data_IF_337233011508
#
_entry.id   IF_337233011508
#
_cell.length_a   1.000
_cell.length_b   1.000
_cell.length_c   1.000
_cell.angle_alpha   90.00
_cell.angle_beta   90.00
_cell.angle_gamma   90.00
#
_symmetry.space_group_name_H-M   'P 1'
#
loop_
_entity.id
_entity.type
_entity.pdbx_description
1 polymer ?
#
# COMPACT_ATOMS: atom_id res chain seq x y z
N UNK A 1 3.63 -39.07 9.23
CA UNK A 1 2.42 -39.21 8.43
C UNK A 1 2.05 -40.15 9.82
N UNK A 2 0.32 -39.53 10.01
CA UNK A 2 -0.87 -40.32 10.35
C UNK A 2 -1.98 -41.46 9.88
N UNK A 3 -1.34 -42.19 9.54
CA UNK A 3 -1.95 -43.18 8.43
C UNK A 3 -3.23 -43.41 9.71
N UNK A 4 -3.90 -43.22 10.41
CA UNK A 4 -4.91 -43.34 11.05
C UNK A 4 -5.98 -42.21 10.83
N UNK A 5 -5.13 -40.66 11.25
CA UNK A 5 -6.05 -39.62 10.67
C UNK A 5 -5.74 -39.66 9.01
N UNK A 6 -5.43 -40.00 7.79
CA UNK A 6 -5.60 -40.30 7.16
C UNK A 6 -6.80 -41.10 6.21
N UNK A 7 -6.76 -41.94 7.14
CA UNK A 7 -7.99 -43.28 6.92
C UNK A 7 -9.31 -42.54 7.41
N UNK A 8 -9.56 -41.99 8.87
CA UNK A 8 -10.95 -40.69 8.88
C UNK A 8 -10.69 -39.85 8.31
N UNK A 9 -10.24 -39.53 7.60
CA UNK A 9 -10.27 -38.39 6.47
C UNK A 9 -11.18 -38.98 5.47
N UNK A 10 -10.18 -40.11 4.70
CA UNK A 10 -11.18 -40.94 3.46
C UNK A 10 -12.06 -41.13 3.70
N UNK A 11 -12.81 -41.72 5.07
CA UNK A 11 -13.63 -42.15 5.29
C UNK A 11 -15.05 -41.01 5.63
N UNK A 12 -14.47 -40.00 5.58
CA UNK A 12 -14.99 -38.49 5.99
C UNK A 12 -15.57 -38.23 4.17
N UNK A 13 -14.94 -37.74 3.48
CA UNK A 13 -14.44 -38.29 1.75
C UNK A 13 -15.70 -39.15 1.22
N UNK A 14 -15.87 -39.99 1.24
CA UNK A 14 -16.28 -41.31 1.01
C UNK A 14 -18.21 -40.66 1.51
N UNK A 15 -18.00 -40.37 2.67
CA UNK A 15 -19.68 -40.41 3.20
C UNK A 15 -19.88 -38.95 2.71
N UNK A 16 -19.31 -37.99 2.66
CA UNK A 16 -19.83 -36.70 2.03
C UNK A 16 -20.36 -36.40 0.49
N UNK A 17 -19.67 -37.75 0.09
CA UNK A 17 -20.26 -38.37 -1.66
C UNK A 17 -21.30 -39.16 -0.96
N UNK A 18 -21.98 -39.61 -0.13
CA UNK A 18 -23.02 -40.57 0.02
C UNK A 18 -22.96 -42.01 -0.32
N UNK A 19 -21.30 -42.46 -0.59
CA UNK A 19 -21.12 -43.86 -1.10
C UNK A 19 -20.67 -44.89 -0.15
N UNK A 20 -21.06 -46.07 -0.43
CA UNK A 20 -20.64 -47.20 0.45
C UNK A 20 -19.54 -47.52 0.06
N UNK A 21 -18.39 -48.32 0.90
CA UNK A 21 -17.10 -49.01 0.62
C UNK A 21 -16.96 -49.67 -0.48
N UNK A 22 -18.09 -50.64 -0.93
CA UNK A 22 -18.30 -51.74 -2.18
C UNK A 22 -18.73 -50.75 -3.58
N UNK A 23 -19.55 -49.36 -3.16
CA UNK A 23 -19.21 -48.62 -4.19
C UNK A 23 -18.20 -47.70 -4.53
N UNK A 24 -17.50 -47.18 -3.44
CA UNK A 24 -16.15 -46.66 -3.61
C UNK A 24 -14.81 -47.39 -4.15
N UNK A 25 -15.19 -48.86 -3.92
CA UNK A 25 -14.10 -49.78 -4.67
C UNK A 25 -14.43 -49.92 -6.18
N UNK A 26 -15.73 -50.05 -6.34
CA UNK A 26 -16.16 -50.21 -7.68
C UNK A 26 -15.84 -49.24 -8.73
N UNK A 27 -15.33 -48.08 -7.92
CA UNK A 27 -15.16 -46.69 -8.73
C UNK A 27 -13.58 -46.99 -8.93
N UNK A 28 -13.02 -47.32 -8.01
CA UNK A 28 -11.53 -47.02 -7.97
C UNK A 28 -10.81 -48.34 -8.26
N UNK A 29 -11.62 -49.48 -9.17
CA UNK A 29 -11.04 -51.06 -9.58
C UNK A 29 -10.46 -51.47 -8.31
N UNK A 30 -11.08 -51.35 -7.67
CA UNK A 30 -10.35 -52.28 -5.84
C UNK A 30 -11.49 -53.09 -5.42
N UNK A 31 -10.99 -53.62 -4.05
CA UNK A 31 -11.46 -54.87 -3.32
C UNK A 31 -12.17 -54.20 -1.87
N UNK A 32 -13.70 -53.95 -2.22
CA UNK A 32 -13.83 -53.52 -0.79
C UNK A 32 -13.29 -53.64 0.66
N UNK A 33 -12.50 -54.50 1.02
CA UNK A 33 -11.84 -55.16 1.62
C UNK A 33 -10.29 -54.06 1.73
N UNK A 34 -9.88 -54.03 0.52
CA UNK A 34 -9.17 -52.79 0.15
C UNK A 34 -9.00 -51.19 0.99
N UNK A 35 -10.90 -50.77 0.60
CA UNK A 35 -11.43 -49.55 1.32
C UNK A 35 -11.19 -49.66 2.29
N UNK A 36 -11.86 -50.71 2.96
CA UNK A 36 -12.03 -50.64 4.92
C UNK A 36 -10.78 -51.02 5.23
N UNK A 37 -9.53 -51.28 5.29
CA UNK A 37 -7.53 -50.83 5.29
C UNK A 37 -7.61 -50.01 5.30
N UNK A 38 -7.61 -49.05 3.88
CA UNK A 38 -7.22 -47.72 4.33
C UNK A 38 -8.20 -46.65 4.95
N UNK A 39 -9.68 -46.90 4.99
CA UNK A 39 -10.22 -46.06 6.40
C UNK A 39 -10.02 -46.19 7.49
N UNK A 40 -9.58 -47.51 7.71
CA UNK A 40 -8.99 -47.70 9.58
C UNK A 40 -7.49 -47.98 9.62
N UNK A 41 -6.58 -46.67 8.40
CA UNK A 41 -5.38 -46.58 8.67
C UNK A 41 -4.53 -47.72 8.79
N UNK A 42 -4.63 -49.12 8.33
CA UNK A 42 -4.26 -50.00 8.41
C UNK A 42 -3.33 -50.47 7.21
N UNK A 43 -3.25 -49.87 6.13
CA UNK A 43 -2.48 -49.62 4.86
C UNK A 43 -2.75 -48.58 4.54
N UNK A 44 -1.81 -48.19 3.53
CA UNK A 44 -2.45 -46.74 2.33
C UNK A 44 -2.36 -47.11 1.17
N UNK A 45 -2.71 -46.19 0.28
CA UNK A 45 -3.27 -45.72 -0.73
C UNK A 45 -1.68 -46.01 -1.81
N UNK A 46 -1.64 -46.59 -2.87
CA UNK A 46 -0.44 -46.11 -3.42
C UNK A 46 -0.62 -45.13 -4.64
N UNK A 47 0.17 -44.54 -4.65
CA UNK A 47 0.91 -42.60 -5.54
C UNK A 47 -0.12 -42.71 -6.42
N UNK A 48 -0.78 -43.52 -7.20
CA UNK A 48 -1.97 -43.73 -8.02
C UNK A 48 -2.95 -43.53 -7.98
N UNK A 49 -3.49 -44.53 -6.72
CA UNK A 49 -4.74 -44.15 -6.38
C UNK A 49 -5.27 -43.05 -5.41
N UNK A 50 -4.07 -42.48 -4.75
CA UNK A 50 -3.95 -41.18 -4.72
C UNK A 50 -3.98 -39.89 -5.38
N UNK A 51 -3.62 -39.92 -6.32
CA UNK A 51 -4.15 -39.09 -7.65
C UNK A 51 -5.44 -39.30 -7.88
N UNK A 52 -6.00 -40.46 -7.98
CA UNK A 52 -7.54 -40.71 -8.23
C UNK A 52 -7.96 -40.38 -7.42
N UNK A 53 -7.89 -40.50 -6.07
CA UNK A 53 -8.36 -39.87 -4.98
C UNK A 53 -8.84 -38.45 -4.64
N UNK A 54 -7.72 -37.81 -5.43
CA UNK A 54 -7.66 -36.21 -5.03
C UNK A 54 -7.85 -35.56 -6.23
N UNK A 55 -8.36 -36.10 -7.53
CA UNK A 55 -9.16 -36.00 -8.77
C UNK A 55 -10.95 -36.15 -8.01
N UNK A 56 -11.10 -37.32 -8.42
CA UNK A 56 -12.62 -37.73 -7.51
C UNK A 56 -13.28 -36.67 -6.47
N UNK A 57 -12.27 -36.72 -5.67
CA UNK A 57 -13.42 -36.05 -4.40
C UNK A 57 -12.71 -33.85 -4.43
N UNK A 58 -11.51 -33.93 -5.58
CA UNK A 58 -11.64 -32.55 -5.95
C UNK A 58 -10.73 -31.94 -4.44
N UNK A 59 -9.67 -32.29 -4.00
CA UNK A 59 -8.82 -32.23 -3.47
C UNK A 59 -7.27 -32.70 -3.69
N UNK A 60 -6.33 -31.96 -3.16
CA UNK A 60 -5.01 -32.29 -3.03
C UNK A 60 -4.61 -33.39 -2.53
N UNK A 61 -3.58 -34.15 -3.24
CA UNK A 61 -2.45 -35.18 -2.35
C UNK A 61 -2.24 -34.61 -1.18
N UNK A 62 -1.81 -33.63 -1.29
CA UNK A 62 -1.30 -33.09 0.11
C UNK A 62 -2.17 -32.80 0.99
N UNK A 63 -3.72 -32.76 0.96
CA UNK A 63 -4.76 -32.78 2.01
C UNK A 63 -5.27 -33.91 2.09
N UNK A 64 -5.28 -35.01 1.73
CA UNK A 64 -5.16 -36.12 1.72
C UNK A 64 -3.89 -36.93 2.54
N UNK A 65 -2.79 -36.39 2.14
CA UNK A 65 -1.88 -37.15 3.61
C UNK A 65 -1.73 -36.47 5.06
N UNK A 66 -2.10 -34.55 5.08
CA UNK A 66 -2.16 -34.43 6.22
C UNK A 66 -3.81 -34.47 6.41
N UNK A 67 -4.36 -35.23 6.16
CA UNK A 67 -6.12 -35.90 6.79
C UNK A 67 -6.79 -34.98 6.78
N UNK A 68 -7.07 -33.63 6.51
CA UNK A 68 -7.81 -32.94 6.57
C UNK A 68 -7.72 -31.94 5.55
N UNK A 69 -9.05 -31.01 4.92
CA UNK A 69 -9.25 -30.46 4.34
C UNK A 69 -8.69 -29.09 4.44
N UNK A 70 -7.74 -28.93 3.64
CA UNK A 70 -7.31 -27.21 3.78
C UNK A 70 -8.72 -26.29 3.97
N UNK A 71 -9.05 -25.68 4.84
CA UNK A 71 -9.74 -24.82 5.10
C UNK A 71 -9.30 -23.32 4.25
N UNK A 72 -10.51 -23.21 3.35
CA UNK A 72 -9.96 -21.35 3.14
C UNK A 72 -10.02 -20.24 4.21
N UNK A 73 -10.85 -20.75 5.53
CA UNK A 73 -10.63 -20.06 6.43
C UNK A 73 -8.98 -20.02 6.94
N UNK A 74 -8.29 -21.19 6.87
CA UNK A 74 -6.99 -20.93 7.69
C UNK A 74 -6.02 -20.02 6.86
N UNK A 75 -6.10 -19.89 5.36
CA UNK A 75 -5.81 -19.18 4.41
C UNK A 75 -5.91 -17.74 4.38
N UNK A 76 -7.00 -17.56 5.31
CA UNK A 76 -7.54 -16.24 5.08
C UNK A 76 -7.24 -15.61 6.35
N UNK A 77 -6.81 -16.56 7.72
CA UNK A 77 -6.05 -16.03 8.76
C UNK A 77 -5.08 -15.40 8.66
N UNK A 78 -4.08 -16.76 7.94
CA UNK A 78 -2.58 -16.67 7.35
C UNK A 78 -2.60 -15.22 6.62
N UNK A 79 -3.15 -14.97 6.01
CA UNK A 79 -3.31 -13.70 4.95
C UNK A 79 -3.69 -12.59 5.43
N UNK A 80 -4.93 -12.27 6.38
CA UNK A 80 -4.74 -10.86 7.35
C UNK A 80 -4.33 -11.05 8.38
N UNK A 81 -2.82 -12.27 8.67
CA UNK A 81 -1.56 -11.82 9.72
C UNK A 81 -0.55 -11.28 9.45
N UNK A 82 -0.33 -11.57 7.71
CA UNK A 82 0.70 -11.20 6.65
C UNK A 82 0.23 -9.51 6.21
N UNK A 83 -0.91 -9.27 6.14
CA UNK A 83 -1.25 -8.13 5.64
C UNK A 83 -1.24 -6.99 6.94
N UNK A 84 -1.77 -7.38 8.09
CA UNK A 84 -1.41 -6.55 9.51
C UNK A 84 -0.21 -6.46 9.77
N UNK A 85 0.81 -7.28 9.38
CA UNK A 85 2.20 -7.38 9.94
C UNK A 85 3.14 -6.55 8.67
N UNK A 86 2.40 -6.98 7.49
CA UNK A 86 3.04 -5.81 6.30
C UNK A 86 2.46 -4.37 6.46
N UNK A 87 1.25 -4.13 6.86
CA UNK A 87 0.65 -2.84 7.01
C UNK A 87 1.17 -2.04 8.48
N UNK A 88 1.61 -2.89 9.44
CA UNK A 88 2.45 -2.68 10.62
C UNK A 88 3.78 -1.88 10.15
N UNK A 89 4.67 -2.48 9.62
CA UNK A 89 5.76 -2.49 8.95
C UNK A 89 5.80 -1.07 8.21
N UNK A 90 5.04 -1.41 7.14
CA UNK A 90 4.51 0.28 6.46
C UNK A 90 3.93 1.50 7.55
N UNK A 91 3.56 1.21 7.89
CA UNK A 91 3.16 2.09 8.89
C UNK A 91 4.45 2.75 9.51
N UNK A 92 5.19 2.07 10.10
CA UNK A 92 5.95 2.29 11.05
C UNK A 92 7.30 3.15 10.76
N UNK A 93 7.78 2.07 8.81
CA UNK A 93 8.79 2.93 8.41
C UNK A 93 7.93 4.36 8.12
N UNK A 94 6.98 4.37 7.56
CA UNK A 94 6.29 6.11 7.52
C UNK A 94 6.82 7.07 8.36
N UNK A 95 6.18 6.04 9.62
CA UNK A 95 6.56 7.28 10.84
C UNK A 95 7.93 7.76 11.33
N UNK A 96 8.51 6.68 10.91
CA UNK A 96 10.21 6.80 11.45
C UNK A 96 10.85 7.21 9.58
N UNK A 97 10.70 7.48 8.65
CA UNK A 97 11.17 8.29 7.78
C UNK A 97 10.28 9.94 7.61
N UNK A 98 8.87 10.35 8.25
CA UNK A 98 8.46 11.32 8.42
C UNK A 98 9.46 12.25 9.41
N UNK A 99 9.77 11.28 10.45
CA UNK A 99 10.27 12.45 11.48
C UNK A 99 11.76 12.20 11.31
N UNK A 100 12.32 11.37 10.45
CA UNK A 100 13.51 11.66 9.68
C UNK A 100 13.85 12.94 9.43
N UNK A 101 12.90 13.27 7.89
CA UNK A 101 12.98 14.07 7.36
C UNK A 101 12.64 15.52 8.26
N UNK A 102 11.84 15.50 8.99
CA UNK A 102 11.43 16.17 9.71
C UNK A 102 12.93 17.01 10.42
N UNK A 103 13.29 15.85 11.31
CA UNK A 103 14.74 16.72 11.98
C UNK A 103 15.34 16.65 11.56
N UNK A 104 16.12 15.95 10.13
CA UNK A 104 17.12 16.26 9.40
C UNK A 104 16.97 17.98 8.50
N UNK A 105 15.61 17.89 7.99
CA UNK A 105 15.24 19.76 7.69
C UNK A 105 15.45 20.60 8.85
N UNK A 106 14.94 20.81 9.68
CA UNK A 106 15.25 21.25 11.10
C UNK A 106 16.77 21.25 11.58
N UNK A 107 17.69 20.24 11.23
CA UNK A 107 18.85 20.26 11.25
C UNK A 107 19.69 21.11 10.84
N UNK A 108 19.41 20.89 9.58
CA UNK A 108 19.85 21.73 7.99
C UNK A 108 19.89 23.05 7.87
N UNK A 109 18.63 23.83 8.43
CA UNK A 109 18.03 25.03 8.80
C UNK A 109 18.54 25.59 10.01
N UNK A 110 19.19 25.02 11.04
CA UNK A 110 19.87 25.69 12.01
C UNK A 110 21.47 25.26 11.34
N UNK A 111 22.07 24.74 10.89
CA UNK A 111 23.38 25.04 10.05
C UNK A 111 23.61 26.14 9.20
N UNK A 112 22.31 26.61 8.23
CA UNK A 112 21.95 27.24 7.01
C UNK A 112 22.14 28.52 8.42
N UNK A 113 21.38 28.46 8.75
CA UNK A 113 21.52 30.24 9.57
C UNK A 113 22.68 30.17 10.44
N UNK A 114 23.44 29.35 11.25
CA UNK A 114 24.68 29.54 11.72
C UNK A 114 25.54 30.05 10.63
N UNK A 115 25.76 29.18 9.65
CA UNK A 115 26.78 29.94 8.36
C UNK A 115 26.30 31.27 8.01
N UNK A 116 24.87 31.83 7.95
CA UNK A 116 24.21 33.42 7.73
C UNK A 116 24.93 33.86 8.81
N UNK A 117 24.86 34.09 10.26
CA UNK A 117 25.32 34.50 11.36
C UNK A 117 26.96 34.69 11.24
N UNK A 118 27.64 33.87 11.42
CA UNK A 118 29.21 33.71 11.13
C UNK A 118 29.63 34.35 9.86
N UNK A 119 28.71 34.58 8.46
CA UNK A 119 29.19 35.33 6.98
C UNK A 119 28.76 37.08 7.94
N UNK A 120 27.42 37.06 8.34
CA UNK A 120 26.84 38.56 9.01
C UNK A 120 28.33 39.11 10.00
N UNK A 121 28.53 38.21 11.33
CA UNK A 121 29.38 39.04 12.01
C UNK A 121 30.98 39.24 11.86
N UNK A 122 31.65 37.69 11.31
CA UNK A 122 32.69 38.45 11.00
C UNK A 122 33.41 38.44 8.85
N UNK A 123 32.45 38.37 8.48
CA UNK A 123 32.79 39.28 6.82
C UNK A 123 33.56 37.97 6.23
N UNK A 124 34.84 37.00 6.84
CA UNK A 124 35.32 35.98 5.80
C UNK A 124 35.05 34.87 5.17
N UNK A 125 34.82 35.20 3.99
CA UNK A 125 34.20 34.35 3.44
C UNK A 125 35.05 32.83 3.60
N UNK A 126 36.56 32.75 3.55
CA UNK A 126 36.96 31.66 3.55
C UNK A 126 36.71 30.93 5.10
N UNK A 127 36.39 31.39 5.92
CA UNK A 127 36.01 30.85 7.13
C UNK A 127 34.71 29.84 7.04
N UNK A 128 33.97 30.00 6.06
CA UNK A 128 32.26 29.76 6.09
C UNK A 128 32.54 28.68 4.83
N UNK A 129 33.54 28.77 3.50
CA UNK A 129 34.17 27.75 2.93
C UNK A 129 33.78 26.50 2.67
N UNK A 130 34.21 26.01 4.19
CA UNK A 130 34.40 24.16 4.72
C UNK A 130 32.95 23.96 5.35
N UNK A 131 32.36 24.86 6.18
CA UNK A 131 30.88 24.61 6.87
C UNK A 131 29.96 24.25 5.26
N UNK A 132 30.27 25.25 4.72
CA UNK A 132 29.25 25.16 3.61
C UNK A 132 29.51 24.05 2.44
N UNK A 133 30.76 23.53 2.10
CA UNK A 133 31.07 22.44 1.34
C UNK A 133 30.51 21.33 2.47
N UNK A 134 30.45 21.52 3.69
CA UNK A 134 29.83 20.03 4.35
C UNK A 134 28.50 19.84 4.13
N UNK A 135 27.62 21.18 4.58
CA UNK A 135 26.55 21.49 4.57
C UNK A 135 25.92 20.56 2.88
N UNK A 136 26.44 21.28 1.79
CA UNK A 136 25.86 20.87 0.14
C UNK A 136 26.38 19.13 -0.03
N UNK A 137 27.37 18.74 0.74
CA UNK A 137 27.73 16.91 0.66
C UNK A 137 26.65 16.75 1.10
N UNK A 138 26.39 17.25 2.58
CA UNK A 138 25.77 16.25 3.42
C UNK A 138 24.08 16.22 2.41
N UNK A 139 23.76 17.84 2.60
CA UNK A 139 22.34 17.41 1.77
C UNK A 139 21.69 16.46 0.84
N UNK A 140 22.98 16.51 -0.57
CA UNK A 140 22.92 16.28 -0.97
C UNK A 140 23.44 14.46 -1.50
N UNK A 141 24.11 14.04 0.00
CA UNK A 141 23.99 12.62 0.52
C UNK A 141 22.35 12.34 0.83
N UNK A 142 21.76 12.90 1.74
CA UNK A 142 20.95 12.72 1.93
C UNK A 142 19.82 12.98 1.31
N UNK A 143 19.37 13.26 0.15
CA UNK A 143 18.69 13.68 -0.75
C UNK A 143 18.98 11.75 -1.88
N UNK A 144 20.12 11.84 -1.68
CA UNK A 144 20.42 10.69 -2.09
C UNK A 144 20.01 9.51 -1.86
N UNK A 145 20.02 9.33 -0.52
CA UNK A 145 19.45 8.06 0.23
C UNK A 145 17.87 7.86 0.21
N UNK A 146 17.38 9.22 0.30
CA UNK A 146 16.31 8.85 0.22
C UNK A 146 15.48 9.13 -1.01
N UNK A 147 16.04 9.28 -2.06
CA UNK A 147 16.01 9.04 -3.55
C UNK A 147 16.42 7.65 -3.83
N UNK A 148 16.93 7.53 -3.31
CA UNK A 148 17.07 5.75 -3.18
C UNK A 148 16.49 4.57 -2.15
N UNK A 149 15.93 5.28 -1.38
CA UNK A 149 15.10 4.58 -0.29
C UNK A 149 13.73 4.01 -1.26
N UNK A 150 13.29 5.11 -1.57
CA UNK A 150 12.25 5.18 -2.24
C UNK A 150 10.73 5.78 -1.58
N UNK A 151 11.67 6.92 -0.29
CA UNK A 151 10.50 7.69 0.74
C UNK A 151 10.77 8.81 0.20
N UNK A 152 11.16 9.69 -0.45
CA UNK A 152 11.11 10.65 -1.42
C UNK A 152 9.58 10.67 -1.63
N UNK A 153 8.27 10.63 -0.83
CA UNK A 153 7.45 11.38 -1.41
C UNK A 153 6.82 12.58 -0.68
N UNK A 154 6.93 13.62 -1.66
CA UNK A 154 6.89 15.07 -1.18
C UNK A 154 5.40 15.02 -1.04
N UNK A 155 5.51 15.02 0.29
CA UNK A 155 4.35 14.93 1.56
C UNK A 155 3.96 16.76 1.91
N UNK A 156 4.55 17.39 0.77
CA UNK A 156 4.01 18.88 0.87
C UNK A 156 2.23 18.87 0.18
N UNK A 157 1.84 19.38 0.93
CA UNK A 157 0.17 19.41 0.72
C UNK A 157 0.03 20.67 -0.48
N UNK A 158 1.31 20.94 -1.03
CA UNK A 158 1.23 21.68 -2.98
C UNK A 158 1.62 20.68 -3.46
N UNK A 159 0.55 19.84 -4.51
CA UNK A 159 1.54 19.80 -5.93
C UNK A 159 2.77 20.26 -6.65
N UNK A 160 3.69 19.49 -6.98
CA UNK A 160 4.66 19.95 -7.08
C UNK A 160 4.74 20.16 -8.87
N UNK A 161 4.49 21.60 -9.17
CA UNK A 161 3.88 22.32 -10.24
C UNK A 161 5.19 23.16 -10.86
N UNK A 162 5.31 23.03 -12.31
CA UNK A 162 6.38 23.83 -12.65
C UNK A 162 6.84 25.33 -12.18
N UNK A 163 5.53 26.00 -11.39
CA UNK A 163 5.10 27.20 -11.23
C UNK A 163 5.43 27.58 -9.34
N UNK A 164 4.96 26.01 -8.95
CA UNK A 164 5.52 26.18 -7.59
C UNK A 164 7.05 25.86 -6.87
N UNK A 165 7.70 24.84 -7.96
CA UNK A 165 8.91 24.90 -7.80
C UNK A 165 10.01 25.91 -8.08
N UNK A 166 9.30 26.42 -9.22
CA UNK A 166 9.90 28.34 -9.85
C UNK A 166 9.88 29.01 -8.74
N UNK A 167 9.05 29.08 -7.87
CA UNK A 167 8.38 30.24 -6.96
C UNK A 167 9.48 29.59 -4.94
N UNK A 168 9.48 28.80 -4.82
CA UNK A 168 9.99 28.03 -3.69
C UNK A 168 11.80 28.29 -4.21
N UNK A 169 11.97 28.32 -5.62
CA UNK A 169 13.62 28.82 -5.91
C UNK A 169 13.93 30.23 -5.81
N UNK A 170 13.12 30.77 -6.33
CA UNK A 170 13.04 32.58 -6.21
C UNK A 170 13.04 32.41 -4.70
N UNK A 171 12.28 32.45 -4.00
CA UNK A 171 12.20 33.18 -2.75
C UNK A 171 13.63 32.35 -1.78
N UNK A 172 14.00 31.33 -2.01
CA UNK A 172 15.60 30.54 -1.35
C UNK A 172 16.80 31.58 -1.52
N UNK A 173 16.73 31.89 -3.59
CA UNK A 173 17.46 32.67 -4.09
C UNK A 173 17.51 34.14 -3.50
N UNK A 174 16.59 34.57 -3.03
CA UNK A 174 16.21 35.75 -2.45
C UNK A 174 16.92 36.30 -1.00
N UNK A 175 16.87 35.07 0.04
CA UNK A 175 17.13 35.23 1.12
C UNK A 175 18.47 35.51 1.11
N UNK A 176 19.46 34.36 -0.06
CA UNK A 176 20.77 34.65 0.18
C UNK A 176 21.41 35.50 -0.38
N UNK A 177 21.00 35.83 -1.93
CA UNK A 177 20.97 37.21 -2.09
C UNK A 177 21.14 38.50 -1.57
N UNK A 178 20.45 38.88 -0.63
CA UNK A 178 19.74 39.56 0.76
C UNK A 178 21.09 39.96 2.00
N UNK A 179 20.93 38.30 2.15
CA UNK A 179 22.44 37.77 2.97
C UNK A 179 23.87 38.52 2.01
N UNK A 180 24.33 38.12 0.98
CA UNK A 180 25.23 38.78 0.49
C UNK A 180 25.22 40.01 0.02
N UNK A 181 24.19 40.51 -0.68
CA UNK A 181 24.53 42.42 0.01
C UNK A 181 25.30 42.71 0.86
N UNK A 182 24.33 42.16 2.26
CA UNK A 182 24.62 42.94 3.48
C UNK A 182 26.11 42.65 3.62
N UNK A 183 26.60 41.15 3.39
CA UNK A 183 28.43 40.63 3.33
C UNK A 183 28.74 41.93 2.53
N UNK A 184 29.06 42.31 1.66
CA UNK A 184 29.84 43.23 0.60
C UNK A 184 29.64 44.54 1.18
N UNK A 185 28.34 44.96 1.81
CA UNK A 185 28.50 46.03 2.38
C UNK A 185 29.31 46.41 3.21
N UNK A 186 29.39 45.16 4.57
CA UNK A 186 30.13 45.20 5.09
C UNK A 186 31.66 44.94 5.07
N UNK A 187 32.40 44.14 4.10
CA UNK A 187 33.97 44.23 3.42
C UNK A 187 33.68 45.65 2.65
N UNK A 188 33.23 46.45 2.79
CA UNK A 188 33.90 47.86 2.30
C UNK A 188 33.31 48.02 0.35
N UNK A 189 32.85 46.71 0.01
CA UNK A 189 32.64 47.02 -1.42
C UNK A 189 31.45 48.21 -2.07
N UNK A 190 31.69 48.88 -2.89
CA UNK A 190 30.89 50.07 -3.40
C UNK A 190 29.30 49.06 -3.51
N UNK A 191 27.68 50.19 -3.04
CA UNK A 191 26.87 49.54 -3.50
C UNK A 191 26.06 49.07 -4.71
N UNK A 192 27.24 49.86 -5.98
CA UNK A 192 26.80 49.42 -7.44
C UNK A 192 27.33 47.47 -7.27
N UNK A 193 28.63 47.66 -6.37
CA UNK A 193 29.16 46.34 -7.13
C UNK A 193 28.40 45.17 -6.13
N UNK A 194 28.02 45.65 -4.91
CA UNK A 194 27.60 44.48 -3.93
C UNK A 194 26.36 44.45 -5.03
N UNK A 195 25.40 45.23 -4.99
CA UNK A 195 23.97 44.57 -5.89
C UNK A 195 24.06 44.21 -7.59
N UNK A 196 25.50 44.37 -8.02
CA UNK A 196 25.32 43.79 -9.66
C UNK A 196 25.76 41.94 -8.89
N UNK A 197 27.19 41.42 -7.65
CA UNK A 197 27.12 40.56 -7.81
C UNK A 197 26.43 39.74 -7.04
N UNK A 198 25.22 40.47 -6.09
CA UNK A 198 23.84 39.77 -5.70
C UNK A 198 22.85 39.34 -6.52
N UNK A 199 22.51 40.27 -7.97
CA UNK A 199 21.71 39.92 -9.17
C UNK A 199 22.09 39.07 -9.82
N UNK A 200 23.65 38.49 -9.64
CA UNK A 200 24.37 37.34 -10.81
C UNK A 200 23.87 36.33 -9.82
N UNK A 201 24.31 36.23 -8.54
CA UNK A 201 24.00 35.24 -7.54
C UNK A 201 22.98 34.37 -7.33
N UNK A 202 21.78 35.46 -7.17
CA UNK A 202 20.77 35.30 -7.38
C UNK A 202 19.77 34.37 -8.82
N UNK A 203 20.34 34.91 -9.44
CA UNK A 203 20.02 34.17 -10.62
C UNK A 203 20.43 32.77 -11.03
N UNK A 204 21.98 32.71 -11.02
CA UNK A 204 22.45 31.12 -10.58
C UNK A 204 21.77 30.07 -9.68
N UNK A 205 21.72 30.83 -8.36
CA UNK A 205 21.01 29.99 -7.55
C UNK A 205 19.39 29.60 -7.67
N UNK A 206 18.68 30.37 -8.19
CA UNK A 206 17.28 29.98 -8.75
C UNK A 206 16.92 29.21 -9.78
N UNK A 207 18.14 29.37 -10.87
CA UNK A 207 18.25 28.33 -12.03
C UNK A 207 18.51 27.27 -11.98
N UNK A 208 20.02 27.02 -10.68
CA UNK A 208 20.48 25.47 -10.12
C UNK A 208 19.05 25.07 -9.23
N UNK A 209 18.72 25.52 -8.60
CA UNK A 209 17.33 25.22 -7.47
C UNK A 209 16.51 24.72 -8.07
N UNK A 210 15.82 25.67 -9.37
CA UNK A 210 14.89 25.62 -9.57
C UNK A 210 14.99 23.87 -10.96
N UNK A 211 16.23 23.60 -11.09
CA UNK A 211 16.73 22.41 -12.09
C UNK A 211 16.75 21.42 -11.19
N UNK A 212 17.44 21.38 -10.03
CA UNK A 212 17.59 20.02 -9.06
C UNK A 212 15.52 19.88 -8.31
N UNK A 213 14.77 20.58 -8.20
CA UNK A 213 13.59 20.56 -8.23
C UNK A 213 13.05 19.86 -9.18
N UNK A 214 13.29 20.37 -10.24
CA UNK A 214 13.24 19.61 -11.80
C UNK A 214 13.17 18.39 -11.75
N UNK A 215 14.65 18.11 -11.81
CA UNK A 215 15.10 16.47 -11.49
C UNK A 215 14.37 15.54 -10.69
N UNK A 216 14.33 16.02 -9.41
CA UNK A 216 13.75 15.13 -8.12
C UNK A 216 12.45 15.12 -8.53
N UNK A 217 11.00 15.90 -9.21
CA UNK A 217 10.37 15.54 -9.51
C UNK A 217 10.06 14.62 -11.08
N UNK A 218 10.96 14.69 -11.85
CA UNK A 218 11.13 13.56 -13.30
C UNK A 218 11.17 12.41 -12.57
N UNK A 219 12.62 12.25 -11.73
CA UNK A 219 12.53 10.98 -10.76
C UNK A 219 11.52 10.40 -9.91
N UNK A 220 10.96 10.90 -9.63
CA UNK A 220 10.15 10.83 -8.41
C UNK A 220 8.84 10.21 -9.39
N UNK A 221 8.47 10.87 -10.70
CA UNK A 221 7.56 10.52 -11.73
C UNK A 221 8.08 8.62 -12.19
N UNK A 222 9.37 9.16 -13.07
CA UNK A 222 9.65 7.64 -13.38
C UNK A 222 9.81 6.49 -12.30
N UNK A 223 9.65 6.65 -11.07
CA UNK A 223 9.91 5.26 -10.15
C UNK A 223 8.47 4.77 -9.69
N UNK A 224 7.28 6.24 -9.65
CA UNK A 224 5.67 5.62 -10.05
C UNK A 224 5.65 4.89 -10.79
N UNK A 225 6.31 5.21 -12.04
CA UNK A 225 5.81 4.29 -13.30
C UNK A 225 6.83 2.67 -13.45
N UNK A 226 7.40 2.52 -12.59
CA UNK A 226 9.00 1.64 -12.39
C UNK A 226 8.58 0.71 -11.05
N UNK A 227 7.63 1.40 -10.38
CA UNK A 227 6.41 0.27 -9.17
C UNK A 227 5.76 -0.72 -9.33
N UNK A 228 5.13 -0.24 -10.40
CA UNK A 228 4.00 -0.92 -10.96
C UNK A 228 4.99 -1.89 -11.83
N UNK A 229 4.71 -3.14 -11.61
CA UNK A 229 4.96 -4.20 -12.13
C UNK A 229 4.55 -4.41 -13.47
N UNK A 230 5.56 -4.82 -14.69
CA UNK A 230 5.46 -4.78 -15.95
C UNK A 230 4.90 -6.61 -16.43
N UNK A 231 4.19 -6.86 -15.57
CA UNK A 231 3.70 -8.43 -16.17
C UNK A 231 2.35 -8.77 -15.91
N UNK A 232 1.39 -7.02 -16.58
CA UNK A 232 -0.05 -7.14 -16.10
C UNK A 232 -0.37 -6.36 -17.10
N UNK A 233 0.44 -6.02 -18.07
CA UNK A 233 -0.12 -5.29 -19.33
C UNK A 233 -0.67 -5.35 -19.79
N UNK A 234 -1.69 -6.08 -19.88
CA UNK A 234 -2.82 -6.95 -21.06
C UNK A 234 -4.22 -6.93 -19.68
N UNK A 235 -4.73 -6.15 -19.43
CA UNK A 235 -6.25 -6.21 -19.56
C UNK A 235 -6.71 -5.14 -18.23
N UNK A 236 -5.83 -4.76 -18.01
CA UNK A 236 -6.67 -3.55 -16.63
C UNK A 236 -6.63 -1.79 -17.00
N UNK A 237 -7.93 -1.64 -18.28
CA UNK A 237 -8.50 0.12 -18.54
C UNK A 237 -9.52 0.06 -17.81
N UNK A 238 -9.29 0.61 -16.86
CA UNK A 238 -10.74 0.89 -16.72
C UNK A 238 -11.76 0.05 -15.34
N UNK A 239 -10.93 -0.54 -14.25
CA UNK A 239 -11.59 -1.12 -13.27
C UNK A 239 -11.36 -0.06 -11.40
N UNK A 240 -11.46 0.86 -11.93
CA UNK A 240 -11.74 1.58 -10.55
C UNK A 240 -13.28 1.16 -9.70
N UNK A 241 -12.90 0.75 -8.87
CA UNK A 241 -14.14 0.49 -8.18
C UNK A 241 -15.26 1.37 -7.66
N UNK A 242 -16.39 1.27 -7.92
CA UNK A 242 -17.36 2.35 -7.80
C UNK A 242 -18.17 1.92 -6.92
N UNK A 243 -19.10 2.95 -5.47
CA UNK A 243 -19.79 2.68 -4.84
C UNK A 243 -21.17 2.50 -5.63
N UNK A 244 -21.84 1.44 -5.54
CA UNK A 244 -23.20 0.86 -5.95
C UNK A 244 -24.20 1.30 -5.03
N UNK A 245 -24.34 1.05 -3.81
CA UNK A 245 -25.04 1.23 -3.21
C UNK A 245 -24.90 1.51 -1.61
N UNK A 246 -25.77 2.18 -0.56
CA UNK A 246 -25.06 2.12 0.65
C UNK A 246 -26.48 1.65 1.54
N UNK A 247 -25.42 0.29 2.42
CA UNK A 247 -26.67 -0.54 3.00
C UNK A 247 -26.54 -0.03 4.39
N UNK A 248 -28.31 0.09 5.15
CA UNK A 248 -28.47 0.54 6.21
C UNK A 248 -28.19 -0.98 7.12
N UNK A 249 -27.21 -1.21 7.90
CA UNK A 249 -26.86 -1.99 8.63
C UNK A 249 -26.20 -3.96 7.80
N UNK A 250 -25.53 -4.35 8.61
CA UNK A 250 -24.71 -5.25 8.64
C UNK A 250 -25.61 -6.62 8.09
N UNK A 251 -26.76 -6.87 7.85
CA UNK A 251 -27.92 -8.12 7.41
C UNK A 251 -27.96 -7.19 6.13
N UNK A 252 -28.73 -5.91 5.62
CA UNK A 252 -28.48 -5.68 4.49
C UNK A 252 -27.62 -5.52 3.60
N UNK A 253 -26.64 -5.56 4.00
CA UNK A 253 -24.73 -5.42 3.00
C UNK A 253 -24.57 -7.14 2.82
N UNK A 254 -25.15 -7.55 4.19
CA UNK A 254 -24.33 -9.24 3.23
C UNK A 254 -25.60 -9.73 2.22
N UNK A 255 -26.63 -9.31 2.34
CA UNK A 255 -27.64 -9.82 1.80
C UNK A 255 -28.06 -9.37 -0.02
N UNK A 256 -27.35 -7.80 0.07
CA UNK A 256 -26.80 -7.31 -1.38
C UNK A 256 -25.80 -7.98 -1.85
N UNK A 257 -24.69 -8.37 -1.04
CA UNK A 257 -23.24 -8.77 -1.51
C UNK A 257 -23.28 -10.35 -2.09
N UNK A 258 -24.08 -11.31 -1.15
CA UNK A 258 -24.48 -12.17 -1.26
C UNK A 258 -25.06 -13.04 -2.99
N UNK A 259 -26.33 -12.02 -3.32
CA UNK A 259 -27.35 -11.54 -3.99
C UNK A 259 -26.45 -11.51 -5.62
N UNK A 260 -25.38 -10.32 -5.14
CA UNK A 260 -24.64 -9.91 -6.23
C UNK A 260 -23.49 -11.44 -6.75
N UNK A 261 -22.70 -11.76 -5.51
CA UNK A 261 -22.06 -12.80 -5.77
C UNK A 261 -22.59 -13.87 -6.38
N UNK A 262 -23.82 -14.53 -6.21
CA UNK A 262 -24.85 -15.64 -6.54
C UNK A 262 -24.76 -15.21 -8.13
N UNK A 263 -24.84 -14.03 -9.12
CA UNK A 263 -25.25 -13.29 -9.90
C UNK A 263 -23.75 -13.03 -10.76
N UNK A 264 -22.69 -13.66 -10.40
CA UNK A 264 -21.66 -13.63 -10.44
C UNK A 264 -20.38 -12.21 -10.57
N UNK A 265 -21.31 -11.41 -10.14
CA UNK A 265 -20.86 -9.74 -9.75
C UNK A 265 -19.69 -9.92 -8.24
N UNK A 266 -18.48 -9.59 -8.40
CA UNK A 266 -17.92 -9.58 -7.15
C UNK A 266 -17.94 -8.48 -6.66
N UNK A 267 -18.73 -8.55 -5.11
CA UNK A 267 -18.96 -6.94 -4.34
C UNK A 267 -18.54 -7.21 -3.12
N UNK A 268 -18.01 -5.96 -2.41
CA UNK A 268 -17.49 -5.90 -0.92
C UNK A 268 -18.21 -4.65 -0.43
N UNK A 269 -18.36 -4.64 1.01
CA UNK A 269 -18.43 -3.64 2.09
C UNK A 269 -17.74 -3.22 2.54
N UNK A 270 -17.90 -1.69 2.36
CA UNK A 270 -16.96 -0.71 3.44
C UNK A 270 -17.71 0.26 4.19
N UNK A 271 -17.25 -0.19 5.67
CA UNK A 271 -18.01 0.23 6.69
C UNK A 271 -17.90 2.31 6.61
N UNK A 272 -19.27 3.05 6.35
CA UNK A 272 -18.71 4.20 6.59
C UNK A 272 -18.99 4.98 8.12
N UNK A 273 -19.11 4.06 9.27
CA UNK A 273 -18.93 4.60 10.19
C UNK A 273 -17.58 4.93 10.36
N UNK A 274 -17.37 6.05 11.71
CA UNK A 274 -16.05 6.86 12.35
C UNK A 274 -15.55 5.80 13.55
N UNK A 275 -16.21 4.73 13.25
CA UNK A 275 -15.69 3.74 14.05
C UNK A 275 -14.58 2.97 14.43
N UNK A 276 -13.63 2.97 13.19
CA UNK A 276 -12.58 2.58 13.48
C UNK A 276 -11.15 2.73 14.04
N UNK A 277 -10.96 4.06 14.72
CA UNK A 277 -10.06 4.68 15.46
C UNK A 277 -11.11 4.61 16.85
N UNK A 278 -12.25 4.73 17.18
CA UNK A 278 -12.77 5.48 18.79
C UNK A 278 -12.92 4.39 19.35
N UNK A 279 -13.50 3.18 18.98
CA UNK A 279 -14.02 2.14 19.58
C UNK A 279 -13.05 1.16 20.32
N UNK A 280 -11.75 1.33 20.19
CA UNK A 280 -10.68 0.20 20.57
C UNK A 280 -10.42 1.23 21.61
N UNK A 281 -10.15 2.87 21.71
CA UNK A 281 -9.76 3.63 22.46
C UNK A 281 -10.72 4.24 24.00
N UNK A 282 -12.15 4.01 23.82
CA UNK A 282 -12.76 4.71 24.50
C UNK A 282 -13.89 3.81 24.77
N UNK A 283 -13.60 2.78 24.36
CA UNK A 283 -14.51 1.48 25.29
C UNK A 283 -16.36 2.17 25.21
N UNK A 284 -16.60 3.31 24.51
CA UNK A 284 -18.10 3.40 24.00
C UNK A 284 -18.58 2.56 22.95
N UNK A 285 -19.85 1.80 23.31
CA UNK A 285 -20.38 1.24 22.64
C UNK A 285 -20.71 1.79 20.79
N UNK A 286 -21.11 1.12 20.02
CA UNK A 286 -21.74 0.76 18.34
C UNK A 286 -22.09 2.79 18.22
N UNK A 287 -21.21 3.57 17.14
CA UNK A 287 -21.71 5.00 17.16
C UNK A 287 -22.79 4.43 16.00
N UNK A 288 -24.08 4.66 16.58
CA UNK A 288 -25.19 5.79 15.43
C UNK A 288 -25.42 5.12 14.18
N UNK A 289 -24.32 5.02 13.56
CA UNK A 289 -24.17 5.02 11.98
C UNK A 289 -23.27 3.64 11.71
N UNK A 290 -25.09 2.95 11.53
CA UNK A 290 -24.33 1.11 10.74
C UNK A 290 -24.61 0.89 9.46
N UNK A 291 -24.08 2.46 8.29
CA UNK A 291 -23.93 2.45 7.10
C UNK A 291 -23.07 2.02 6.61
N UNK A 292 -23.19 1.10 5.33
CA UNK A 292 -21.99 0.37 4.85
C UNK A 292 -22.15 0.11 3.29
N UNK A 293 -21.13 1.14 2.82
CA UNK A 293 -20.94 1.04 0.97
C UNK A 293 -20.90 -0.28 0.61
N UNK A 294 -21.25 -0.76 -0.64
CA UNK A 294 -21.29 -1.47 -1.20
C UNK A 294 -20.90 -1.61 -2.64
N UNK A 295 -19.54 -2.12 -2.65
CA UNK A 295 -18.06 -1.36 -3.62
C UNK A 295 -18.44 -2.22 -4.49
N UNK A 296 -17.99 -2.23 -6.04
CA UNK A 296 -18.18 -2.96 -7.56
C UNK A 296 -16.95 -2.69 -8.41
N UNK A 297 -16.50 -3.22 -9.42
CA UNK A 297 -16.10 -3.02 -10.35
C UNK A 297 -16.71 -2.04 -11.08
N UNK A 298 -15.98 -0.92 -11.49
CA UNK A 298 -16.71 -0.21 -12.83
C UNK A 298 -17.64 -0.80 -13.78
N UNK A 299 -16.94 -1.77 -14.55
CA UNK A 299 -17.36 -2.64 -15.59
C UNK A 299 -18.77 -3.60 -15.28
N UNK A 300 -19.30 -3.21 -14.25
CA UNK A 300 -20.40 -4.61 -13.42
C UNK A 300 -20.81 -3.35 -12.90
N UNK A 301 -20.94 -2.19 -12.43
CA UNK A 301 -21.72 -1.23 -11.84
C UNK A 301 -23.00 -0.87 -12.01
N UNK A 302 -23.40 -0.91 -13.33
CA UNK A 302 -25.14 -0.83 -14.23
C UNK A 302 -25.55 -1.98 -13.18
N UNK A 303 -24.60 -3.61 -13.91
CA UNK A 303 -25.22 -4.79 -14.21
C UNK A 303 -25.70 -4.99 -12.57
N UNK A 304 -24.69 -4.34 -11.24
CA UNK A 304 -24.94 -4.54 -10.01
C UNK A 304 -26.51 -3.83 -9.68
N UNK A 305 -26.29 -2.34 -10.09
CA UNK A 305 -27.58 -1.55 -9.97
C UNK A 305 -28.74 -1.73 -10.37
N UNK A 306 -28.66 -2.76 -11.38
CA UNK A 306 -29.87 -3.60 -11.94
C UNK A 306 -30.34 -4.76 -10.89
N UNK A 307 -29.28 -5.69 -10.49
CA UNK A 307 -29.53 -6.63 -9.70
C UNK A 307 -30.36 -6.38 -8.00
N UNK A 308 -29.87 -4.67 -7.70
CA UNK A 308 -30.19 -4.12 -6.67
C UNK A 308 -31.47 -4.04 -7.18
N UNK A 309 -31.64 -3.49 -8.46
CA UNK A 309 -32.87 -2.95 -7.85
C UNK A 309 -34.13 -3.99 -8.16
N UNK A 310 -33.85 -5.29 -8.43
CA UNK A 310 -34.54 -6.36 -8.80
C UNK A 310 -35.06 -7.04 -7.16
N UNK A 311 -34.25 -6.81 -6.31
CA UNK A 311 -34.09 -6.73 -5.22
C UNK A 311 -35.24 -5.81 -4.33
N UNK A 312 -35.87 -4.95 -5.15
CA UNK A 312 -36.62 -4.10 -4.47
C UNK A 312 -36.15 -2.81 -3.62
N UNK A 313 -34.59 -2.56 -3.79
CA UNK A 313 -34.23 -1.70 -2.99
C UNK A 313 -33.57 -0.48 -4.02
N UNK A 314 -35.12 0.22 -3.65
CA UNK A 314 -35.01 1.71 -4.52
C UNK A 314 -33.93 2.90 -4.11
N UNK A 315 -33.18 3.18 -4.98
CA UNK A 315 -31.58 4.21 -4.53
C UNK A 315 -32.11 5.38 -3.87
N UNK A 316 -31.72 5.93 -2.82
CA UNK A 316 -31.97 7.06 -2.16
C UNK A 316 -30.45 7.62 -2.65
N UNK A 317 -30.93 8.21 -4.07
CA UNK A 317 -30.28 9.37 -4.68
C UNK A 317 -30.34 10.44 -4.30
N UNK A 318 -29.07 10.84 -3.14
CA UNK A 318 -28.66 12.04 -2.86
C UNK A 318 -27.94 12.53 -3.65
N UNK A 319 -28.25 13.61 -4.28
CA UNK A 319 -27.72 14.86 -5.40
C UNK A 319 -26.55 15.57 -4.97
#
# INVERSE_FOLDING_TARGET
MDTKKIGEFLKVLRKERGLTQEQLAEILLVSGRTISRWETGTNMPDLSILIKMAEFYNVEVKEILDGERKSESMDKELKETLSKVADYNKLEKERVTKAGNIAFGLTFAICAAVIIIQLLMVGELAIVAGETAVLLVGGAAYIGVMTYNGVWETGSRFKSTPFTDALIAVICAGVFAVALVICYIRLGATTSQAVHSALIFFVGIAIVGFGVLRILACFNHKRREKSMPDNETVLVKEQQPVNVFIADGNMQAEMIISTLKDNGIMAYGQDLGDAGFASVRYGMGRGIDDRIAIIVPSDKADNAKQVIKEMGLEQNVTH
#
